data_IF_742163759313
#
_entry.id   IF_742163759313
#
_cell.length_a   1.000
_cell.length_b   1.000
_cell.length_c   1.000
_cell.angle_alpha   90.00
_cell.angle_beta   90.00
_cell.angle_gamma   90.00
#
_symmetry.space_group_name_H-M   'P 1'
#
loop_
_entity.id
_entity.type
_entity.pdbx_description
1 polymer ?
#
# COMPACT_ATOMS: atom_id res chain seq x y z
N UNK A 1 10.18 -14.97 13.68
CA UNK A 1 9.68 -16.01 12.53
C UNK A 1 11.24 -15.69 11.72
N UNK A 2 12.16 -16.35 12.27
CA UNK A 2 13.71 -15.87 11.20
C UNK A 2 13.41 -16.61 9.63
N UNK A 3 13.30 -15.40 8.96
CA UNK A 3 12.79 -15.57 7.32
C UNK A 3 14.60 -16.25 6.38
N UNK A 4 15.63 -15.80 6.77
CA UNK A 4 16.60 -16.22 6.59
C UNK A 4 16.72 -18.10 7.08
N UNK A 5 16.45 -18.50 8.04
CA UNK A 5 16.48 -19.90 8.76
C UNK A 5 15.01 -20.63 7.61
N UNK A 6 14.13 -19.77 7.29
CA UNK A 6 12.67 -21.03 7.48
C UNK A 6 12.56 -20.30 5.46
N UNK A 7 13.51 -19.45 5.11
CA UNK A 7 12.86 -19.22 3.75
C UNK A 7 14.12 -19.46 2.38
N UNK A 8 14.28 -19.65 1.40
CA UNK A 8 15.05 -20.18 0.44
C UNK A 8 15.36 -18.90 -0.28
N UNK A 9 16.71 -18.13 -0.20
CA UNK A 9 17.10 -16.77 -1.25
C UNK A 9 17.31 -15.93 -0.52
N UNK A 10 17.41 -15.93 0.99
CA UNK A 10 18.38 -15.20 2.03
C UNK A 10 19.56 -15.38 1.85
N UNK A 11 20.31 -14.62 1.79
CA UNK A 11 21.98 -14.35 2.18
C UNK A 11 22.49 -14.42 3.59
N UNK A 12 21.08 -13.39 4.60
CA UNK A 12 21.48 -12.94 5.76
C UNK A 12 20.60 -13.05 6.43
N UNK A 13 20.39 -13.22 7.68
CA UNK A 13 19.36 -12.76 8.76
C UNK A 13 19.29 -11.57 8.48
N UNK A 14 17.47 -11.19 8.49
CA UNK A 14 17.30 -9.90 8.74
C UNK A 14 16.95 -8.94 9.60
N UNK A 15 17.34 -7.63 9.85
CA UNK A 15 17.69 -7.10 11.09
C UNK A 15 15.93 -6.20 10.87
N UNK A 16 15.13 -6.77 11.76
CA UNK A 16 13.96 -6.26 12.57
C UNK A 16 13.65 -4.86 13.02
N UNK A 17 15.09 -4.94 13.73
CA UNK A 17 15.40 -3.19 14.10
C UNK A 17 15.32 -2.41 13.37
N UNK A 18 15.89 -2.71 12.08
CA UNK A 18 16.35 -1.28 11.59
C UNK A 18 14.85 -0.96 11.58
N UNK A 19 15.46 0.63 10.88
CA UNK A 19 14.46 2.16 11.07
C UNK A 19 13.20 1.53 10.29
N UNK A 20 13.58 1.37 9.01
CA UNK A 20 12.07 0.94 8.06
C UNK A 20 11.51 -0.11 8.42
N UNK A 21 11.40 -1.43 8.76
CA UNK A 21 10.77 -2.00 9.58
C UNK A 21 10.07 -1.97 10.67
N UNK A 22 10.48 -0.99 11.49
CA UNK A 22 9.91 -0.61 12.35
C UNK A 22 8.76 0.88 12.15
N UNK A 23 9.42 1.47 11.14
CA UNK A 23 8.28 2.42 10.43
C UNK A 23 6.94 1.67 9.88
N UNK A 24 7.51 0.42 8.91
CA UNK A 24 6.17 -0.15 8.53
C UNK A 24 5.44 -0.56 9.73
N UNK A 25 5.66 -0.87 10.71
CA UNK A 25 5.10 -2.15 11.49
C UNK A 25 4.37 -0.76 12.02
N UNK A 26 4.87 -0.03 12.50
CA UNK A 26 3.58 1.45 12.85
C UNK A 26 2.69 1.66 12.33
N UNK A 27 2.75 1.70 10.42
CA UNK A 27 2.00 1.65 9.44
C UNK A 27 0.87 0.84 9.70
N UNK A 28 1.33 -0.39 9.99
CA UNK A 28 0.51 -1.64 9.52
C UNK A 28 -0.50 -1.53 10.93
N UNK A 29 -0.04 -1.26 12.07
CA UNK A 29 -0.26 -1.06 13.26
C UNK A 29 -1.85 0.23 13.06
N UNK A 30 -0.99 1.35 12.74
CA UNK A 30 -2.53 2.50 12.68
C UNK A 30 -3.26 1.75 11.68
N UNK A 31 -3.00 1.36 10.47
CA UNK A 31 -4.36 0.83 9.44
C UNK A 31 -5.02 -0.45 10.15
N UNK A 32 -4.52 -1.16 10.67
CA UNK A 32 -5.41 -1.56 11.22
C UNK A 32 -6.32 -1.44 12.48
N UNK A 33 -5.59 -0.14 13.13
CA UNK A 33 -6.62 0.15 14.21
C UNK A 33 -7.85 0.89 13.35
N UNK A 34 -7.18 1.17 12.30
CA UNK A 34 -8.40 2.37 11.46
C UNK A 34 -9.50 1.06 11.16
N UNK A 35 -8.87 0.40 10.60
CA UNK A 35 -10.06 -1.30 10.06
C UNK A 35 -10.95 -1.54 11.32
N UNK A 36 -10.09 -1.81 12.20
CA UNK A 36 -11.08 -1.96 13.35
C UNK A 36 -12.15 -1.34 14.09
N UNK A 37 -11.52 0.17 13.57
CA UNK A 37 -12.88 1.24 14.43
C UNK A 37 -12.29 1.44 15.57
N UNK A 38 -11.00 1.48 16.05
CA UNK A 38 -10.13 2.08 16.70
C UNK A 38 -10.42 3.00 16.85
N UNK A 39 -11.03 4.24 16.85
CA UNK A 39 -10.98 5.81 16.60
C UNK A 39 -10.19 6.59 17.76
N UNK A 40 -8.47 6.87 17.58
CA UNK A 40 -7.97 7.64 18.02
C UNK A 40 -8.26 9.07 17.93
N UNK A 41 -9.57 9.86 19.57
CA UNK A 41 -10.28 10.93 19.19
C UNK A 41 -9.03 12.25 19.04
N UNK A 42 -7.73 11.89 19.49
CA UNK A 42 -6.66 13.15 19.68
C UNK A 42 -6.12 13.25 18.21
N UNK A 43 -6.24 11.85 17.39
CA UNK A 43 -5.66 12.08 15.90
C UNK A 43 -6.48 12.63 14.96
N UNK A 44 -8.05 12.77 15.51
CA UNK A 44 -9.17 13.35 14.31
C UNK A 44 -9.08 14.91 14.73
N UNK A 45 -8.13 15.38 16.23
CA UNK A 45 -8.70 16.57 16.46
C UNK A 45 -7.99 17.46 15.17
N UNK A 46 -9.19 18.23 14.43
CA UNK A 46 -8.78 19.46 13.17
C UNK A 46 -9.10 20.79 13.91
N UNK A 47 -9.19 21.16 14.90
CA UNK A 47 -9.25 22.12 16.04
C UNK A 47 -9.40 22.35 16.90
N UNK A 48 -8.50 23.10 18.07
CA UNK A 48 -8.72 23.97 19.07
C UNK A 48 -9.71 24.86 19.69
N UNK A 49 -11.02 24.62 20.26
CA UNK A 49 -11.79 25.79 20.62
C UNK A 49 -12.25 26.19 21.93
N UNK A 50 -11.42 27.31 22.40
CA UNK A 50 -11.95 27.88 23.37
C UNK A 50 -13.20 28.61 23.78
N UNK A 51 -13.96 28.51 25.42
CA UNK A 51 -15.40 28.97 25.31
C UNK A 51 -15.32 30.33 26.23
N UNK A 52 -15.31 31.42 25.86
CA UNK A 52 -15.85 32.19 26.53
C UNK A 52 -17.61 32.57 26.76
N UNK A 53 -18.36 31.95 27.85
CA UNK A 53 -19.48 31.77 27.89
C UNK A 53 -19.74 30.88 27.02
N UNK A 54 -20.67 31.85 26.76
CA UNK A 54 -21.49 30.70 25.32
C UNK A 54 -20.98 30.46 23.76
N UNK A 55 -20.07 31.78 23.71
CA UNK A 55 -19.60 31.98 23.01
C UNK A 55 -17.86 30.95 22.12
N UNK A 56 -18.23 30.51 21.14
CA UNK A 56 -16.50 29.78 21.22
C UNK A 56 -15.49 30.71 20.67
N UNK A 57 -14.34 30.49 20.95
CA UNK A 57 -13.03 31.28 19.94
C UNK A 57 -12.03 30.37 19.73
N UNK A 58 -12.16 30.23 18.34
CA UNK A 58 -10.60 28.94 17.67
C UNK A 58 -9.76 30.06 18.06
N UNK A 59 -8.77 28.92 18.46
CA UNK A 59 -7.22 29.08 18.82
C UNK A 59 -6.45 29.80 17.16
N UNK A 60 -7.09 29.22 16.39
CA UNK A 60 -6.56 29.98 15.08
C UNK A 60 -7.85 30.20 14.19
N UNK A 61 -7.93 30.67 13.54
CA UNK A 61 -8.71 30.95 12.16
C UNK A 61 -8.17 30.56 10.94
N UNK A 62 -8.87 29.48 10.42
CA UNK A 62 -8.40 29.01 9.02
C UNK A 62 -8.80 30.21 7.65
N UNK A 63 -8.16 29.98 7.34
CA UNK A 63 -8.63 30.42 5.85
C UNK A 63 -9.84 29.96 5.07
N UNK A 64 -10.69 30.39 4.17
CA UNK A 64 -11.52 29.87 3.02
C UNK A 64 -11.33 28.67 3.09
N UNK A 65 -9.79 29.03 1.94
CA UNK A 65 -9.12 28.06 1.11
C UNK A 65 -9.32 26.79 1.92
N UNK A 66 -8.38 26.54 3.34
CA UNK A 66 -8.13 25.84 4.25
C UNK A 66 -9.62 25.11 4.83
N UNK A 67 -10.27 25.95 4.59
CA UNK A 67 -11.63 25.42 5.12
C UNK A 67 -12.32 24.43 4.07
N UNK A 68 -12.35 24.55 2.70
CA UNK A 68 -12.56 23.97 1.78
C UNK A 68 -12.40 23.32 1.06
N UNK A 69 -10.83 23.64 0.75
CA UNK A 69 -9.97 22.28 -0.21
C UNK A 69 -8.81 21.43 1.29
N UNK A 70 -8.44 22.70 2.14
CA UNK A 70 -7.29 21.90 2.87
C UNK A 70 -7.96 21.20 3.82
N UNK A 71 -8.83 21.09 4.32
CA UNK A 71 -9.85 19.85 4.84
C UNK A 71 -9.93 18.63 4.20
N UNK A 72 -10.06 18.77 2.37
CA UNK A 72 -10.00 17.68 1.88
C UNK A 72 -8.19 16.88 1.61
N UNK A 73 -7.72 17.80 1.24
CA UNK A 73 -6.56 17.25 1.21
C UNK A 73 -5.78 16.49 2.60
N UNK A 74 -6.70 17.30 4.19
CA UNK A 74 -6.31 16.53 5.07
C UNK A 74 -6.45 15.59 5.50
N UNK A 75 -8.10 15.20 4.86
CA UNK A 75 -8.58 14.36 5.13
C UNK A 75 -8.69 13.33 4.48
N UNK A 76 -8.64 13.52 3.22
CA UNK A 76 -8.30 12.21 2.32
C UNK A 76 -6.80 12.09 2.62
N UNK A 77 -5.31 12.66 2.91
CA UNK A 77 -4.70 12.45 3.55
C UNK A 77 -3.50 12.51 2.31
N UNK A 78 -3.53 12.92 1.20
CA UNK A 78 -2.54 12.40 0.32
C UNK A 78 -1.30 12.74 0.58
N UNK A 79 -1.28 13.77 1.33
CA UNK A 79 0.59 13.74 2.00
C UNK A 79 0.93 12.59 2.89
N UNK A 80 -0.39 12.08 3.37
CA UNK A 80 0.11 10.58 4.38
C UNK A 80 0.22 9.62 3.34
N UNK A 81 -0.40 9.82 2.66
CA UNK A 81 -0.53 8.54 1.35
C UNK A 81 0.99 8.42 0.95
N UNK A 82 1.06 9.64 0.22
CA UNK A 82 2.69 9.42 -0.32
C UNK A 82 3.89 9.24 0.73
N UNK A 83 3.66 9.69 1.95
CA UNK A 83 4.44 9.08 3.30
C UNK A 83 4.70 7.62 3.40
N UNK A 84 3.29 7.05 3.61
CA UNK A 84 2.76 5.56 3.55
C UNK A 84 3.08 4.52 2.60
N UNK A 85 3.26 4.96 0.84
CA UNK A 85 4.03 4.17 -0.04
C UNK A 85 5.18 4.73 0.36
N UNK A 86 6.31 5.53 0.74
CA UNK A 86 7.11 5.66 1.10
C UNK A 86 7.82 4.79 2.13
N UNK A 87 6.91 4.91 2.71
CA UNK A 87 7.54 3.49 4.22
C UNK A 87 7.54 2.49 3.52
N UNK A 88 6.70 2.25 2.72
CA UNK A 88 6.61 0.49 2.56
C UNK A 88 7.67 0.26 1.30
N UNK A 89 8.11 1.03 0.45
CA UNK A 89 9.12 1.00 -0.24
C UNK A 89 10.31 0.65 0.45
N UNK A 90 10.94 1.64 1.16
CA UNK A 90 11.80 1.66 2.31
C UNK A 90 11.89 0.41 2.92
N UNK A 91 11.05 -0.13 3.07
CA UNK A 91 10.80 -1.54 4.29
C UNK A 91 11.23 -2.76 2.52
N UNK A 92 10.04 -2.67 1.64
CA UNK A 92 10.90 -3.45 0.30
C UNK A 92 12.28 -3.26 0.03
N UNK A 93 13.26 -1.92 -0.27
CA UNK A 93 14.38 -2.05 -0.51
C UNK A 93 15.29 -2.27 0.29
N UNK A 94 15.09 -2.54 1.82
CA UNK A 94 15.80 -2.87 3.25
C UNK A 94 15.88 -4.62 3.01
N UNK A 95 14.73 -5.39 2.87
CA UNK A 95 14.45 -6.57 2.38
C UNK A 95 15.64 -7.27 1.97
N UNK A 96 15.80 -6.39 0.55
CA UNK A 96 16.44 -7.04 -1.01
C UNK A 96 17.40 -7.15 -0.44
N UNK A 97 18.10 -6.29 0.81
CA UNK A 97 19.59 -6.20 0.95
C UNK A 97 19.69 -7.42 1.05
N UNK A 98 18.98 -8.33 1.94
CA UNK A 98 19.16 -9.39 2.62
C UNK A 98 19.01 -10.54 1.52
N UNK A 99 18.26 -10.57 0.45
CA UNK A 99 18.31 -11.38 -0.43
C UNK A 99 19.90 -11.81 -1.42
N UNK A 100 19.74 -12.79 -1.82
CA UNK A 100 20.82 -13.84 -2.82
C UNK A 100 20.92 -12.35 -4.03
N UNK A 101 21.69 -12.40 -5.00
CA UNK A 101 21.70 -11.39 -6.01
C UNK A 101 20.35 -12.03 -7.36
N UNK A 102 20.00 -13.53 -6.88
CA UNK A 102 19.30 -13.94 -8.31
C UNK A 102 18.04 -14.41 -7.45
N UNK A 103 17.64 -14.42 -5.91
CA UNK A 103 16.35 -14.01 -5.36
C UNK A 103 16.23 -12.90 -5.88
N UNK A 104 16.72 -11.81 -5.58
CA UNK A 104 16.84 -9.95 -5.70
C UNK A 104 16.43 -9.70 -7.33
N UNK A 105 16.81 -9.89 -8.46
CA UNK A 105 16.66 -9.85 -9.62
C UNK A 105 15.37 -10.83 -10.05
N UNK A 106 15.28 -11.92 -9.27
CA UNK A 106 13.96 -12.69 -9.79
C UNK A 106 12.52 -12.17 -9.58
N UNK A 107 12.50 -11.44 -7.71
CA UNK A 107 11.59 -10.70 -7.46
C UNK A 107 11.44 -9.38 -8.05
N UNK A 108 12.72 -8.71 -8.41
CA UNK A 108 12.29 -7.13 -9.52
C UNK A 108 11.68 -7.41 -10.88
N UNK A 109 12.40 -8.24 -11.61
CA UNK A 109 11.37 -9.12 -12.74
C UNK A 109 9.71 -9.40 -12.43
N UNK A 110 9.54 -10.18 -11.18
CA UNK A 110 8.38 -10.00 -11.00
C UNK A 110 7.53 -9.28 -10.37
N UNK A 111 7.85 -8.19 -9.94
CA UNK A 111 7.65 -7.05 -9.04
C UNK A 111 6.82 -6.14 -10.50
N UNK A 112 7.72 -6.43 -11.35
CA UNK A 112 7.10 -5.45 -12.80
C UNK A 112 6.20 -6.19 -13.68
N UNK A 113 5.56 -7.47 -13.61
CA UNK A 113 4.42 -7.50 -14.14
C UNK A 113 3.32 -7.71 -13.71
N UNK A 114 2.23 -7.16 -14.32
CA UNK A 114 0.50 -7.45 -13.57
C UNK A 114 -0.01 -8.91 -13.73
N UNK A 115 0.41 -10.08 -14.22
CA UNK A 115 0.15 -11.56 -14.00
C UNK A 115 0.90 -12.08 -13.68
N UNK A 116 0.40 -11.99 -12.39
CA UNK A 116 1.35 -12.92 -10.91
C UNK A 116 0.19 -14.52 -10.62
N UNK A 117 1.18 -15.25 -10.75
CA UNK A 117 0.55 -16.44 -10.51
C UNK A 117 1.34 -17.46 -9.56
N UNK A 118 0.98 -18.10 -8.46
CA UNK A 118 1.75 -19.78 -7.99
C UNK A 118 1.36 -20.58 -8.41
N UNK A 119 2.16 -21.51 -8.87
CA UNK A 119 2.31 -22.55 -9.37
C UNK A 119 2.88 -23.62 -7.68
N UNK A 120 1.13 -23.84 -7.10
CA UNK A 120 1.31 -24.68 -5.90
C UNK A 120 1.78 -26.08 -6.32
N UNK A 121 1.88 -27.13 -7.45
CA UNK A 121 2.27 -27.86 -7.88
C UNK A 121 4.01 -27.91 -7.90
N UNK A 122 4.47 -26.88 -8.32
CA UNK A 122 5.81 -26.54 -8.57
C UNK A 122 6.73 -25.70 -7.60
N UNK A 123 5.69 -25.25 -6.62
CA UNK A 123 5.89 -23.80 -5.96
C UNK A 123 6.74 -23.13 -6.70
N UNK A 124 6.55 -22.68 -7.88
CA UNK A 124 6.85 -21.44 -8.62
C UNK A 124 6.12 -20.19 -8.76
N UNK A 125 6.49 -18.90 -8.23
CA UNK A 125 5.68 -17.92 -8.55
C UNK A 125 6.62 -17.09 -9.68
N UNK A 126 5.51 -16.69 -10.39
CA UNK A 126 5.94 -15.63 -11.41
C UNK A 126 4.38 -15.51 -12.42
N UNK A 127 4.57 -15.19 -13.59
CA UNK A 127 4.17 -15.27 -14.53
C UNK A 127 4.46 -16.76 -15.41
N UNK A 128 3.17 -17.18 -15.36
CA UNK A 128 2.92 -18.57 -15.31
C UNK A 128 2.20 -18.68 -16.85
N UNK A 129 1.80 -18.12 -17.74
CA UNK A 129 1.21 -18.25 -18.89
C UNK A 129 1.74 -17.23 -19.89
N UNK A 130 1.93 -17.51 -20.89
CA UNK A 130 2.31 -16.38 -21.88
C UNK A 130 1.78 -15.20 -22.34
N UNK A 131 1.83 -13.94 -22.15
CA UNK A 131 0.89 -12.74 -22.65
C UNK A 131 -0.20 -12.66 -23.60
N UNK A 132 0.44 -13.58 -24.77
CA UNK A 132 -0.40 -14.29 -26.02
C UNK A 132 -1.71 -14.78 -25.49
N UNK A 133 -1.90 -15.60 -24.39
CA UNK A 133 -2.57 -16.71 -24.19
C UNK A 133 -4.01 -16.08 -22.80
N UNK A 134 -3.60 -15.13 -22.50
CA UNK A 134 -4.15 -14.49 -21.15
C UNK A 134 -4.62 -13.55 -21.92
N UNK A 135 -4.50 -12.77 -22.52
CA UNK A 135 -5.23 -11.16 -23.59
C UNK A 135 -6.78 -12.34 -24.38
N UNK A 136 -6.76 -13.50 -24.76
CA UNK A 136 -7.99 -14.27 -25.12
C UNK A 136 -9.13 -14.47 -23.96
N UNK A 137 -8.85 -14.11 -22.77
CA UNK A 137 -9.84 -14.06 -22.21
C UNK A 137 -10.72 -12.93 -21.64
N UNK A 138 -10.00 -11.92 -21.86
CA UNK A 138 -11.02 -10.20 -21.80
C UNK A 138 -11.61 -9.70 -23.46
N UNK A 139 -11.98 -10.76 -23.75
CA UNK A 139 -12.94 -10.23 -24.72
C UNK A 139 -14.65 -9.78 -23.71
N UNK A 140 -14.91 -8.98 -23.19
CA UNK A 140 -16.19 -8.79 -22.62
C UNK A 140 -16.14 -7.30 -22.99
N UNK A 141 -16.94 -6.52 -24.20
CA UNK A 141 -17.24 -5.46 -24.40
C UNK A 141 -17.83 -5.90 -25.93
N UNK A 142 -19.34 -5.41 -26.03
CA UNK A 142 -20.30 -5.84 -26.59
C UNK A 142 -20.35 -5.30 -28.00
N UNK A 143 -21.43 -5.79 -28.56
CA UNK A 143 -21.91 -5.47 -30.13
C UNK A 143 -20.93 -6.24 -31.23
N UNK A 144 -21.94 -7.17 -32.03
CA UNK A 144 -23.19 -7.25 -32.37
C UNK A 144 -23.35 -8.75 -32.84
N UNK A 145 -24.54 -8.84 -33.01
CA UNK A 145 -25.50 -9.90 -33.57
C UNK A 145 -25.37 -9.99 -35.39
N UNK A 146 -24.46 -10.80 -35.96
CA UNK A 146 -24.11 -10.92 -37.10
C UNK A 146 -25.43 -11.86 -38.01
N UNK A 147 -26.68 -11.82 -37.51
CA UNK A 147 -28.18 -12.43 -38.51
C UNK A 147 -28.89 -11.17 -39.03
N UNK A 148 -28.01 -9.86 -39.36
CA UNK A 148 -29.23 -9.15 -39.84
C UNK A 148 -28.12 -8.45 -41.51
N UNK A 149 -27.53 -10.15 -42.48
CA UNK A 149 -27.40 -10.00 -43.23
C UNK A 149 -27.89 -11.12 -44.00
N UNK A 150 -28.98 -12.15 -44.38
CA UNK A 150 -29.58 -12.56 -46.23
C UNK A 150 -30.91 -12.78 -46.23
#
# INVERSE_FOLDING_TARGET
MNLSVTCLGFESQVDYEHAAFKAYHTLVNERNNLLHGNVVLEQLKFNEVYFHGTVPVFKQYRSLWERTVGVDIQAVGLHRLANEVQVVNNMVAQLKTHLTPVTRDHIERVSEQRNLALDEGRGKFGVLFSRRLVDTFALDDGEADPNTAA
#
